data_IF_054413276483
#
_entry.id   IF_054413276483
#
_cell.length_a   1.000
_cell.length_b   1.000
_cell.length_c   1.000
_cell.angle_alpha   90.00
_cell.angle_beta   90.00
_cell.angle_gamma   90.00
#
_symmetry.space_group_name_H-M   'P 1'
#
loop_
_entity.id
_entity.type
_entity.pdbx_description
1 polymer ?
#
# COMPACT_ATOMS: atom_id res chain seq x y z
N UNK A 1 -8.50 -22.48 -7.69
CA UNK A 1 -8.80 -22.41 -9.21
C UNK A 1 -8.76 -21.73 -9.56
N UNK A 2 -9.14 -20.30 -9.59
CA UNK A 2 -9.12 -18.73 -10.48
C UNK A 2 -7.62 -18.35 -10.36
N UNK A 3 -6.81 -18.77 -9.41
CA UNK A 3 -5.32 -18.11 -9.32
C UNK A 3 -4.79 -18.87 -10.27
N UNK A 4 -4.53 -20.22 -10.49
CA UNK A 4 -4.29 -20.63 -11.63
C UNK A 4 -5.01 -20.98 -13.26
N UNK A 5 -5.65 -20.17 -13.22
CA UNK A 5 -6.82 -19.45 -14.05
C UNK A 5 -5.94 -18.50 -14.86
N UNK A 6 -5.76 -17.71 -13.88
CA UNK A 6 -5.51 -15.97 -14.28
C UNK A 6 -3.85 -16.42 -14.34
N UNK A 7 -3.49 -17.41 -14.54
CA UNK A 7 -1.41 -17.46 -14.71
C UNK A 7 -0.67 -16.83 -13.38
N UNK A 8 -1.04 -16.25 -12.32
CA UNK A 8 -0.52 -15.71 -11.23
C UNK A 8 0.12 -16.79 -10.68
N UNK A 9 1.30 -15.86 -9.96
CA UNK A 9 1.94 -16.90 -8.97
C UNK A 9 1.43 -17.48 -7.56
N UNK A 10 1.56 -18.02 -6.71
CA UNK A 10 1.01 -18.42 -5.72
C UNK A 10 0.62 -16.97 -4.90
N UNK A 11 -0.31 -16.76 -4.38
CA UNK A 11 -0.46 -15.81 -3.92
C UNK A 11 -1.49 -16.21 -2.42
N UNK A 12 -1.38 -15.43 -1.37
CA UNK A 12 -2.44 -15.57 -0.44
C UNK A 12 -3.71 -14.86 -0.23
N UNK A 13 -4.83 -14.85 0.36
CA UNK A 13 -5.64 -13.60 0.72
C UNK A 13 -5.39 -12.74 1.54
N UNK A 14 -4.24 -12.42 2.31
CA UNK A 14 -3.48 -11.60 2.61
C UNK A 14 -2.94 -10.63 1.52
N UNK A 15 -2.47 -11.03 0.45
CA UNK A 15 -1.45 -10.54 -0.20
C UNK A 15 -2.22 -9.75 -1.49
N UNK A 16 -3.56 -10.06 -1.37
CA UNK A 16 -4.55 -9.13 -2.31
C UNK A 16 -5.02 -8.52 -1.73
N UNK A 17 -5.11 -8.45 -0.40
CA UNK A 17 -5.48 -6.95 0.63
C UNK A 17 -4.28 -6.05 0.86
N UNK A 18 -3.19 -6.52 0.55
CA UNK A 18 -2.05 -5.66 0.81
C UNK A 18 -1.95 -4.92 -0.28
N UNK A 19 -2.23 -5.69 -1.67
CA UNK A 19 -2.24 -4.71 -3.16
C UNK A 19 -3.58 -4.15 -3.63
N UNK A 20 -4.42 -4.32 -2.31
CA UNK A 20 -5.63 -3.22 -2.65
C UNK A 20 -5.29 -2.09 -1.80
N UNK A 21 -4.70 -2.38 -0.44
CA UNK A 21 -4.72 -1.27 0.19
C UNK A 21 -3.25 -0.40 -0.09
N UNK A 22 -2.68 -0.80 -0.60
CA UNK A 22 -1.20 0.20 -1.44
C UNK A 22 -1.80 0.74 -2.88
N UNK A 23 -2.43 0.37 -3.70
CA UNK A 23 -3.02 0.61 -4.87
C UNK A 23 -3.96 1.44 -4.70
N UNK A 24 -4.96 2.10 -3.41
CA UNK A 24 -5.68 3.06 -2.84
C UNK A 24 -4.98 4.49 -2.57
N UNK A 25 -4.00 3.64 -1.83
CA UNK A 25 -2.83 5.03 -0.94
C UNK A 25 -1.78 5.68 -2.11
N UNK A 26 -1.64 4.41 -3.06
CA UNK A 26 -0.55 5.80 -4.80
C UNK A 26 -1.69 6.26 -5.13
N UNK A 27 -3.28 5.89 -5.13
CA UNK A 27 -4.00 6.46 -6.14
C UNK A 27 -4.48 7.88 -5.31
N UNK A 28 -3.80 8.05 -4.28
CA UNK A 28 -4.16 9.11 -3.74
C UNK A 28 -4.90 9.04 -2.35
N UNK A 29 -5.86 8.21 -2.07
CA UNK A 29 -6.73 7.80 -0.73
C UNK A 29 -6.14 8.36 0.17
N UNK A 30 -6.82 8.88 1.03
CA UNK A 30 -6.59 8.97 2.38
C UNK A 30 -6.25 7.89 3.29
N UNK A 31 -5.86 7.84 4.67
CA UNK A 31 -5.63 6.61 5.72
C UNK A 31 -6.69 6.48 6.39
N UNK A 32 -7.92 7.07 6.26
CA UNK A 32 -8.97 7.03 6.85
C UNK A 32 -10.01 5.99 6.23
N UNK A 33 -10.26 6.71 4.71
CA UNK A 33 -10.88 6.07 3.50
C UNK A 33 -10.09 4.48 3.12
N UNK A 34 -9.04 4.30 3.50
CA UNK A 34 -8.28 2.84 3.08
C UNK A 34 -8.57 1.93 4.42
N UNK A 35 -8.88 2.63 5.74
CA UNK A 35 -8.94 2.00 6.81
C UNK A 35 -10.63 1.35 6.34
N UNK A 36 -11.38 2.22 6.45
CA UNK A 36 -12.94 2.23 6.17
C UNK A 36 -12.72 1.03 5.36
N UNK A 37 -12.56 1.08 4.15
CA UNK A 37 -12.64 0.18 2.90
C UNK A 37 -12.60 -1.18 3.03
N UNK A 38 -10.87 -1.08 3.97
CA UNK A 38 -10.66 -2.67 4.69
C UNK A 38 -11.04 -2.85 5.82
N UNK A 39 -12.22 -2.29 6.77
CA UNK A 39 -13.19 -2.85 7.89
C UNK A 39 -11.82 -2.83 8.76
N UNK A 40 -10.89 -2.04 9.06
CA UNK A 40 -9.51 -2.21 10.32
C UNK A 40 -10.31 -1.68 11.28
N UNK A 41 -10.97 -1.94 12.51
CA UNK A 41 -10.60 -1.22 13.81
C UNK A 41 -9.41 0.20 14.03
N UNK A 42 -8.47 0.07 14.06
CA UNK A 42 -7.51 1.12 13.94
C UNK A 42 -6.80 1.00 12.73
N UNK A 43 -6.68 2.81 12.76
CA UNK A 43 -5.52 3.14 11.41
C UNK A 43 -4.69 2.78 11.43
N UNK A 44 -3.85 2.59 12.78
CA UNK A 44 -2.50 1.73 12.88
C UNK A 44 -2.02 0.43 11.50
N UNK A 45 -2.86 -0.10 11.63
CA UNK A 45 -2.89 -1.71 10.51
C UNK A 45 -3.08 -1.19 9.29
N UNK A 46 -3.42 -0.04 8.97
CA UNK A 46 -3.75 0.78 7.91
C UNK A 46 -2.45 1.77 7.20
N UNK A 47 -1.61 2.11 8.42
CA UNK A 47 -0.13 3.07 8.41
C UNK A 47 0.96 2.13 7.64
N UNK A 48 0.73 1.02 8.08
CA UNK A 48 1.79 -0.35 7.32
C UNK A 48 1.93 -0.22 6.10
N UNK A 49 0.71 -0.05 5.23
CA UNK A 49 0.50 -0.08 4.09
C UNK A 49 1.14 1.29 3.22
N UNK A 50 1.40 2.21 3.81
CA UNK A 50 1.53 3.81 3.43
C UNK A 50 2.86 3.98 3.31
N UNK A 51 3.70 3.47 1.90
CA UNK A 51 4.59 3.65 1.75
C UNK A 51 5.04 4.92 0.95
N UNK A 52 4.35 5.86 0.95
CA UNK A 52 4.40 7.34 -0.31
C UNK A 52 5.72 8.68 0.93
N UNK A 53 5.51 7.46 2.62
CA UNK A 53 6.62 8.60 3.62
C UNK A 53 8.28 8.05 2.89
N UNK A 54 8.30 6.81 2.61
CA UNK A 54 9.40 6.63 2.16
C UNK A 54 9.69 7.09 0.76
N UNK A 55 8.97 7.13 0.07
CA UNK A 55 9.48 7.63 -1.42
C UNK A 55 9.55 9.04 -1.28
N UNK A 56 8.92 10.43 -0.41
CA UNK A 56 9.14 11.44 0.07
C UNK A 56 10.62 11.10 0.54
N UNK A 57 10.55 10.70 1.68
CA UNK A 57 11.91 10.82 1.81
C UNK A 57 13.31 10.46 1.44
N UNK A 58 13.34 9.57 0.28
CA UNK A 58 14.25 9.23 -0.31
C UNK A 58 14.15 10.56 -1.71
N UNK A 59 13.15 11.31 -1.98
CA UNK A 59 13.76 12.42 -3.05
C UNK A 59 13.76 13.71 -2.20
N UNK A 60 13.82 13.39 -0.94
CA UNK A 60 14.52 14.60 -0.40
C UNK A 60 15.59 14.46 -0.17
N UNK A 61 15.88 13.55 0.44
CA UNK A 61 17.44 13.23 0.28
C UNK A 61 18.18 13.38 -0.55
N UNK A 62 17.81 12.85 -1.66
CA UNK A 62 18.30 13.09 -3.10
C UNK A 62 18.46 14.34 -3.49
N UNK A 63 17.58 15.44 -3.42
CA UNK A 63 17.72 17.03 -2.86
C UNK A 63 18.90 17.82 -2.13
N UNK A 64 19.18 17.01 -1.06
CA UNK A 64 20.31 17.49 -0.31
C UNK A 64 21.79 17.45 -0.74
N UNK A 65 21.73 16.12 -1.74
CA UNK A 65 23.06 15.85 -2.20
C UNK A 65 23.35 16.57 -3.11
N UNK A 66 23.10 17.84 -3.29
CA UNK A 66 23.13 18.08 -5.06
C UNK A 66 24.30 19.62 -4.28
N UNK A 67 25.12 19.49 -3.47
CA UNK A 67 26.68 20.05 -3.39
C UNK A 67 27.67 19.23 -3.76
#
# INVERSE_FOLDING_TARGET
MRQRQAGIAKCAPHDLRRTFATAMLDNGEDLITVKDAMGHASVTTTQQYDRRGEARLRTARDRLDLI
#
